data_IF_238727684603
#
_entry.id   IF_238727684603
#
_cell.length_a   1.000
_cell.length_b   1.000
_cell.length_c   1.000
_cell.angle_alpha   90.00
_cell.angle_beta   90.00
_cell.angle_gamma   90.00
#
_symmetry.space_group_name_H-M   'P 1'
#
loop_
_entity.id
_entity.type
_entity.pdbx_description
1 polymer ?
#
# COMPACT_ATOMS: atom_id res chain seq x y z
N UNK A 1 -75.97 -23.26 21.73
CA UNK A 1 -74.79 -22.39 22.66
C UNK A 1 -73.30 -23.27 22.59
N UNK A 2 -72.83 -22.65 21.22
CA UNK A 2 -71.33 -23.33 21.29
C UNK A 2 -70.46 -22.33 21.25
N UNK A 3 -69.36 -22.55 22.27
CA UNK A 3 -68.80 -21.30 22.39
C UNK A 3 -67.37 -21.54 21.40
N UNK A 4 -66.87 -20.66 20.81
CA UNK A 4 -65.70 -20.18 20.05
C UNK A 4 -64.97 -20.29 20.45
N UNK A 5 -63.29 -20.75 20.57
CA UNK A 5 -62.31 -20.47 21.03
C UNK A 5 -61.57 -20.03 19.98
N UNK A 6 -60.97 -18.88 20.08
CA UNK A 6 -60.33 -18.27 19.20
C UNK A 6 -58.43 -18.69 19.35
N UNK A 7 -57.82 -19.22 18.93
CA UNK A 7 -56.10 -19.28 19.38
C UNK A 7 -55.35 -18.29 18.60
N UNK A 8 -54.86 -17.54 19.46
CA UNK A 8 -54.00 -16.61 18.80
C UNK A 8 -52.74 -17.28 18.57
N UNK A 9 -52.15 -17.37 17.57
CA UNK A 9 -51.14 -17.71 17.06
C UNK A 9 -49.93 -16.52 17.15
N UNK A 10 -48.67 -16.38 18.04
CA UNK A 10 -47.88 -15.36 18.07
C UNK A 10 -46.49 -15.96 17.08
N UNK A 11 -46.23 -14.85 16.07
CA UNK A 11 -44.78 -15.29 15.19
C UNK A 11 -44.03 -14.88 15.63
N UNK A 12 -43.38 -15.12 17.09
CA UNK A 12 -41.97 -14.17 17.37
C UNK A 12 -41.06 -14.49 16.07
N UNK A 13 -40.65 -13.63 15.33
CA UNK A 13 -39.72 -12.95 14.24
C UNK A 13 -38.45 -12.72 15.36
N UNK A 14 -37.62 -13.85 15.36
CA UNK A 14 -35.86 -13.77 16.13
C UNK A 14 -35.16 -13.32 14.63
N UNK A 15 -35.18 -11.94 14.99
CA UNK A 15 -34.21 -11.35 14.06
C UNK A 15 -32.99 -11.72 14.67
N UNK A 16 -32.55 -12.65 13.89
CA UNK A 16 -30.91 -12.91 13.95
C UNK A 16 -29.95 -11.92 14.04
N UNK A 17 -29.61 -11.06 15.10
CA UNK A 17 -27.94 -10.44 14.60
C UNK A 17 -27.08 -11.56 14.33
N UNK A 18 -26.66 -11.52 13.14
CA UNK A 18 -25.56 -11.70 12.17
C UNK A 18 -23.85 -11.36 12.96
N UNK A 19 -24.14 -11.41 14.24
CA UNK A 19 -22.48 -11.08 14.64
C UNK A 19 -21.35 -11.39 14.29
N UNK A 20 -21.02 -10.59 14.18
CA UNK A 20 -19.47 -10.28 13.43
C UNK A 20 -18.76 -11.28 14.30
N UNK A 21 -18.80 -12.27 13.56
CA UNK A 21 -17.45 -13.14 14.95
C UNK A 21 -16.14 -12.33 15.29
N UNK A 22 -15.82 -11.85 16.29
CA UNK A 22 -14.42 -11.24 16.37
C UNK A 22 -14.00 -12.28 16.47
N UNK A 23 -12.75 -11.31 15.66
CA UNK A 23 -11.04 -12.37 15.22
C UNK A 23 -10.96 -12.53 16.19
N UNK A 24 -10.82 -13.96 16.63
CA UNK A 24 -9.71 -14.59 17.64
C UNK A 24 -8.84 -13.82 18.05
N UNK A 25 -8.89 -13.35 19.26
CA UNK A 25 -7.91 -13.16 20.11
C UNK A 25 -6.38 -13.37 19.77
N UNK A 26 -5.61 -13.11 19.38
CA UNK A 26 -3.99 -13.63 19.44
C UNK A 26 -3.65 -14.24 20.37
N UNK A 27 -3.53 -15.28 21.07
CA UNK A 27 -3.17 -15.66 22.27
C UNK A 27 -2.40 -16.31 21.84
N UNK A 28 -1.33 -16.58 20.99
CA UNK A 28 -0.28 -16.90 20.43
C UNK A 28 1.39 -16.88 21.79
N UNK A 29 1.78 -18.25 22.57
CA UNK A 29 3.13 -17.75 22.83
C UNK A 29 3.87 -17.30 22.06
N UNK A 30 4.26 -17.36 20.64
CA UNK A 30 5.32 -17.53 19.76
C UNK A 30 4.56 -16.68 18.49
N UNK A 31 4.92 -16.38 17.61
CA UNK A 31 4.63 -15.47 16.38
C UNK A 31 5.88 -15.67 15.34
N UNK A 32 5.79 -16.73 14.31
CA UNK A 32 7.20 -16.66 13.25
C UNK A 32 6.70 -16.45 11.82
N UNK A 33 7.76 -15.90 11.41
CA UNK A 33 7.56 -15.21 9.56
C UNK A 33 9.23 -15.66 9.12
N UNK A 34 9.60 -15.94 8.50
CA UNK A 34 10.41 -16.83 8.29
C UNK A 34 11.33 -17.52 8.92
N UNK A 35 12.19 -16.63 9.30
CA UNK A 35 13.32 -17.14 10.32
C UNK A 35 13.19 -16.18 11.52
N UNK A 36 12.32 -15.25 10.99
CA UNK A 36 12.64 -14.51 12.80
C UNK A 36 11.19 -15.26 13.85
N UNK A 37 11.06 -15.77 14.61
CA UNK A 37 10.23 -15.82 15.91
C UNK A 37 10.32 -15.28 16.99
N UNK A 38 9.20 -14.64 17.25
CA UNK A 38 8.78 -13.87 18.54
C UNK A 38 8.25 -14.15 19.52
N UNK A 39 8.69 -14.49 20.83
CA UNK A 39 7.51 -14.67 22.22
C UNK A 39 7.19 -13.62 22.15
N UNK A 40 6.04 -13.83 23.30
CA UNK A 40 5.03 -12.58 23.60
C UNK A 40 5.73 -11.45 24.52
N UNK A 41 5.81 -10.24 23.93
CA UNK A 41 6.36 -9.00 24.21
C UNK A 41 7.32 -9.44 24.01
N UNK A 42 7.91 -10.04 23.12
CA UNK A 42 9.54 -9.92 22.22
C UNK A 42 9.21 -9.31 21.29
N UNK A 43 10.27 -8.89 20.42
CA UNK A 43 10.60 -8.19 19.08
C UNK A 43 12.01 -9.50 18.48
N UNK A 44 11.76 -10.30 17.45
CA UNK A 44 12.53 -10.75 16.61
C UNK A 44 13.09 -10.27 15.11
N UNK A 45 14.31 -10.33 14.82
CA UNK A 45 14.73 -10.42 13.42
C UNK A 45 15.32 -11.44 12.13
N UNK A 46 15.10 -11.51 11.49
CA UNK A 46 15.39 -12.52 10.44
C UNK A 46 15.00 -12.44 8.96
N UNK A 47 15.01 -13.40 8.46
CA UNK A 47 14.76 -12.76 6.81
C UNK A 47 13.72 -14.14 6.44
N UNK A 48 13.19 -13.19 5.18
CA UNK A 48 12.15 -14.96 4.56
C UNK A 48 13.42 -15.12 3.07
N UNK A 49 13.53 -15.78 2.81
CA UNK A 49 14.47 -16.92 1.92
C UNK A 49 14.21 -16.58 1.03
N UNK A 50 14.16 -16.67 -0.52
CA UNK A 50 13.95 -16.50 -1.49
C UNK A 50 14.77 -17.59 -2.00
N UNK A 51 14.77 -18.90 -2.23
CA UNK A 51 15.90 -19.76 -3.37
C UNK A 51 16.40 -19.58 -4.52
N UNK A 52 17.39 -19.90 -4.61
CA UNK A 52 18.04 -19.79 -6.08
C UNK A 52 16.69 -20.45 -6.86
N UNK A 53 16.80 -20.09 -8.49
CA UNK A 53 16.07 -20.88 -9.39
C UNK A 53 16.85 -20.56 -10.84
N UNK A 54 16.14 -20.18 -11.47
CA UNK A 54 17.02 -19.19 -12.92
C UNK A 54 17.97 -18.33 -12.76
N UNK A 55 17.61 -17.95 -11.65
CA UNK A 55 18.49 -16.74 -11.00
C UNK A 55 18.74 -16.99 -9.62
N UNK A 56 19.64 -15.60 -9.04
CA UNK A 56 20.14 -15.79 -7.33
C UNK A 56 19.32 -15.95 -6.19
N UNK A 57 19.46 -16.54 -5.45
CA UNK A 57 18.64 -16.24 -4.52
C UNK A 57 18.94 -14.83 -3.78
N UNK A 58 17.97 -14.99 -2.62
CA UNK A 58 17.91 -13.51 -2.21
C UNK A 58 17.25 -13.68 -0.46
N UNK A 59 17.84 -12.71 0.28
CA UNK A 59 17.49 -12.79 1.63
C UNK A 59 16.50 -11.64 1.75
N UNK A 60 15.19 -11.91 2.36
CA UNK A 60 14.06 -10.55 2.39
C UNK A 60 14.25 -10.41 4.05
N UNK A 61 14.54 -8.84 4.31
CA UNK A 61 14.73 -9.01 5.99
C UNK A 61 13.11 -8.69 6.37
N UNK A 62 13.00 -9.01 7.54
CA UNK A 62 11.62 -9.15 8.21
C UNK A 62 11.85 -9.09 9.73
N UNK A 63 11.11 -7.85 10.63
CA UNK A 63 11.10 -8.09 12.08
C UNK A 63 9.91 -8.24 12.22
N UNK A 64 9.86 -8.80 13.76
CA UNK A 64 8.32 -9.70 13.66
C UNK A 64 8.03 -9.34 15.41
N UNK A 65 7.24 -8.10 15.71
CA UNK A 65 6.91 -7.60 17.19
C UNK A 65 5.97 -8.30 17.65
N UNK A 66 5.88 -9.51 18.33
CA UNK A 66 4.85 -9.95 18.83
C UNK A 66 4.52 -9.13 20.31
N UNK A 67 3.28 -8.87 20.32
CA UNK A 67 2.79 -7.81 21.53
C UNK A 67 2.56 -8.19 22.87
N UNK A 68 2.69 -8.13 24.05
CA UNK A 68 2.52 -8.56 25.19
C UNK A 68 0.93 -8.62 25.61
N UNK A 69 -0.11 -8.23 24.62
CA UNK A 69 -1.39 -8.48 24.68
C UNK A 69 -2.19 -9.40 23.55
N UNK A 70 -3.14 -9.98 23.57
CA UNK A 70 -3.56 -10.08 22.21
C UNK A 70 -4.48 -8.83 21.41
N UNK A 71 -4.44 -9.35 19.95
CA UNK A 71 -4.94 -8.24 19.11
C UNK A 71 -4.74 -9.14 17.73
N UNK A 72 -4.76 -8.27 16.53
CA UNK A 72 -4.63 -8.36 15.17
C UNK A 72 -2.96 -8.86 15.09
N UNK A 73 -2.68 -9.46 13.87
CA UNK A 73 -1.73 -9.03 13.08
C UNK A 73 -2.05 -8.18 12.45
N UNK A 74 -0.77 -7.04 12.06
CA UNK A 74 -0.75 -5.84 10.72
C UNK A 74 0.49 -6.35 10.36
N UNK A 75 0.66 -6.81 8.79
CA UNK A 75 1.58 -5.74 8.04
C UNK A 75 1.69 -4.76 7.48
N UNK A 76 3.15 -4.30 7.54
CA UNK A 76 3.70 -3.30 7.18
C UNK A 76 4.63 -3.65 6.09
N UNK A 77 4.63 -3.05 4.93
CA UNK A 77 5.54 -3.60 3.59
C UNK A 77 6.36 -2.71 2.78
N UNK A 78 7.14 -2.53 2.60
CA UNK A 78 7.59 -1.03 1.45
C UNK A 78 8.86 -2.28 0.48
N UNK A 79 8.94 -1.49 -0.39
CA UNK A 79 10.36 -1.50 -1.01
C UNK A 79 10.02 -2.57 -2.35
N UNK A 80 8.83 -2.71 -2.41
CA UNK A 80 8.53 -3.59 -3.87
C UNK A 80 9.01 -2.55 -5.42
N UNK A 81 9.17 -1.69 -4.66
CA UNK A 81 10.48 -0.81 -5.49
C UNK A 81 11.83 -0.43 -5.32
N UNK A 82 12.80 -0.84 -5.17
CA UNK A 82 14.28 -0.71 -4.62
C UNK A 82 14.50 0.55 -3.76
N UNK A 83 14.23 1.70 -4.76
CA UNK A 83 14.51 3.22 -5.32
C UNK A 83 13.21 3.96 -4.55
N UNK A 84 12.32 3.42 -3.65
CA UNK A 84 10.96 4.30 -3.04
C UNK A 84 11.75 4.58 -1.77
N UNK A 85 12.75 4.80 -1.60
CA UNK A 85 13.66 5.10 -0.40
C UNK A 85 12.90 5.73 1.44
N UNK A 86 11.67 6.77 0.49
CA UNK A 86 11.23 7.28 2.43
C UNK A 86 10.46 6.17 3.06
N UNK A 87 9.45 5.10 1.97
CA UNK A 87 9.21 3.66 2.59
C UNK A 87 9.72 3.21 3.28
N UNK A 88 10.63 2.77 2.74
CA UNK A 88 11.39 1.73 3.52
C UNK A 88 12.28 2.37 4.62
N UNK A 89 12.70 3.72 4.48
CA UNK A 89 12.89 4.17 5.95
C UNK A 89 11.95 4.61 6.92
N UNK A 90 10.64 4.42 6.57
CA UNK A 90 9.30 4.66 7.32
C UNK A 90 9.34 3.28 8.09
N UNK A 91 9.29 1.98 7.16
CA UNK A 91 9.43 0.40 8.41
C UNK A 91 10.07 0.53 8.97
N UNK A 92 11.67 0.75 8.43
CA UNK A 92 13.41 0.68 9.39
C UNK A 92 13.05 1.45 10.35
N UNK A 93 12.42 2.68 10.84
CA UNK A 93 11.94 3.51 11.85
C UNK A 93 10.81 2.61 12.62
N UNK A 94 10.24 2.32 12.41
CA UNK A 94 9.16 1.39 12.89
C UNK A 94 9.36 0.56 13.74
N UNK A 95 10.48 -0.29 13.82
CA UNK A 95 11.33 -1.53 14.34
C UNK A 95 11.71 -0.90 15.64
N UNK A 96 12.13 0.23 15.85
CA UNK A 96 12.81 0.66 17.24
C UNK A 96 11.66 1.48 17.58
N UNK A 97 10.69 2.63 16.99
CA UNK A 97 9.94 2.69 18.16
C UNK A 97 8.77 2.57 17.44
N UNK A 98 8.43 1.22 18.06
CA UNK A 98 7.42 0.53 18.89
C UNK A 98 7.50 -0.53 19.51
N UNK A 99 7.63 -0.24 20.84
CA UNK A 99 7.57 -1.42 21.56
C UNK A 99 6.41 -2.26 22.09
N UNK A 100 7.27 -3.47 21.86
CA UNK A 100 6.59 -5.02 21.77
C UNK A 100 5.72 -5.18 23.48
N UNK A 101 6.29 -4.78 24.45
CA UNK A 101 5.61 -4.87 25.86
C UNK A 101 4.58 -3.80 25.72
N UNK A 102 4.28 -3.06 24.81
CA UNK A 102 3.13 -1.99 24.83
C UNK A 102 2.18 -2.32 23.73
N UNK A 103 2.42 -3.44 22.83
CA UNK A 103 1.83 -3.73 22.06
C UNK A 103 0.62 -4.89 22.19
N UNK A 104 -0.47 -4.69 20.97
CA UNK A 104 -1.98 -5.80 21.60
C UNK A 104 -2.03 -6.32 20.20
N UNK A 105 -1.75 -7.24 20.24
CA UNK A 105 -1.69 -8.48 18.44
C UNK A 105 0.09 -8.61 18.31
N UNK A 106 0.21 -8.86 16.73
CA UNK A 106 1.50 -8.86 16.24
C UNK A 106 1.96 -7.80 14.96
N UNK A 107 2.95 -7.12 15.41
CA UNK A 107 3.38 -6.37 13.87
C UNK A 107 4.70 -7.09 13.22
N UNK A 108 4.03 -7.42 11.89
CA UNK A 108 5.08 -7.50 10.92
C UNK A 108 5.68 -6.57 9.84
N UNK A 109 7.17 -6.56 9.87
CA UNK A 109 7.58 -5.19 9.45
C UNK A 109 8.55 -5.82 8.28
N UNK A 110 8.23 -5.50 6.89
CA UNK A 110 9.59 -5.38 5.99
C UNK A 110 9.85 -4.63 4.83
N UNK A 111 11.02 -3.76 5.29
CA UNK A 111 11.21 -2.78 5.02
C UNK A 111 11.72 -2.32 3.35
N UNK A 112 12.20 -3.69 2.70
CA UNK A 112 12.73 -4.00 1.17
C UNK A 112 12.49 -5.12 0.86
N UNK A 113 11.19 -5.00 -0.34
CA UNK A 113 11.10 -6.55 -0.74
C UNK A 113 12.36 -6.51 -2.00
N UNK A 114 12.26 -5.58 -2.69
CA UNK A 114 13.34 -5.50 -3.72
C UNK A 114 14.47 -5.18 -3.63
N UNK A 115 15.60 -6.26 -3.17
CA UNK A 115 16.46 -6.25 -2.41
C UNK A 115 17.91 -5.57 -3.97
N UNK A 116 17.56 -6.24 -5.02
CA UNK A 116 18.24 -6.35 -6.08
C UNK A 116 18.12 -4.88 -6.60
N UNK A 117 17.01 -4.29 -6.55
CA UNK A 117 16.71 -3.19 -7.23
C UNK A 117 17.12 -1.93 -6.12
N UNK A 118 17.00 -1.87 -4.68
CA UNK A 118 18.23 -1.40 -4.21
C UNK A 118 19.44 -1.40 -4.13
N UNK A 119 20.11 -2.17 -4.06
CA UNK A 119 21.46 -2.19 -4.03
C UNK A 119 22.31 -2.16 -5.23
N UNK A 120 21.33 -1.97 -6.56
CA UNK A 120 21.63 -1.30 -7.84
C UNK A 120 21.43 -0.35 -8.10
N UNK A 121 20.07 0.19 -7.81
CA UNK A 121 20.05 1.65 -7.43
C UNK A 121 19.22 1.48 -9.18
N UNK A 122 18.39 0.44 -9.02
CA UNK A 122 17.46 0.39 -10.77
C UNK A 122 16.09 1.08 -10.03
N UNK A 123 15.20 1.71 -10.68
CA UNK A 123 14.13 2.25 -10.09
C UNK A 123 12.80 1.32 -11.39
N UNK A 124 11.70 1.24 -10.26
CA UNK A 124 10.45 0.70 -10.62
C UNK A 124 10.40 -0.94 -10.60
N UNK A 125 11.71 -2.02 -11.17
CA UNK A 125 12.20 -3.18 -11.48
C UNK A 125 12.97 -4.18 -11.03
N UNK A 126 13.17 -5.17 -10.73
CA UNK A 126 14.10 -5.93 -10.67
C UNK A 126 15.27 -6.04 -12.03
N UNK A 127 16.45 -5.53 -11.34
CA UNK A 127 17.01 -5.72 -12.33
C UNK A 127 18.14 -7.06 -13.04
N UNK A 128 17.18 -8.42 -12.19
CA UNK A 128 17.45 -9.26 -12.77
C UNK A 128 16.78 -10.15 -13.54
N UNK A 129 15.49 -9.72 -13.57
CA UNK A 129 14.45 -10.15 -14.34
C UNK A 129 13.45 -9.25 -15.37
N UNK A 130 14.05 -7.97 -14.81
CA UNK A 130 13.42 -6.64 -15.83
C UNK A 130 11.80 -6.87 -15.79
N UNK A 131 11.48 -7.49 -13.87
CA UNK A 131 9.91 -7.33 -13.71
C UNK A 131 9.26 -6.01 -12.23
N UNK A 132 8.58 -5.59 -12.80
CA UNK A 132 8.19 -4.68 -11.17
C UNK A 132 7.08 -5.47 -10.81
N UNK A 133 7.81 -5.55 -9.50
CA UNK A 133 7.34 -6.67 -8.25
C UNK A 133 5.62 -6.60 -8.04
N UNK A 134 5.54 -5.08 -8.21
CA UNK A 134 4.21 -5.18 -7.84
C UNK A 134 3.19 -5.00 -9.49
N UNK A 135 3.70 -6.54 -9.86
CA UNK A 135 3.03 -6.40 -11.01
C UNK A 135 2.91 -8.01 -11.22
N UNK A 136 3.73 -8.75 -10.04
CA UNK A 136 3.82 -10.23 -10.05
C UNK A 136 3.13 -10.72 -9.16
N UNK A 137 2.52 -10.32 -7.93
CA UNK A 137 2.13 -10.94 -6.92
C UNK A 137 0.67 -11.64 -7.80
N UNK A 138 0.52 -13.21 -6.77
CA UNK A 138 0.44 -13.67 -5.72
C UNK A 138 1.87 -13.94 -5.83
N UNK A 139 2.92 -14.17 -7.41
CA UNK A 139 3.93 -15.19 -7.18
C UNK A 139 3.95 -16.52 -7.27
N UNK A 140 5.26 -17.15 -8.25
CA UNK A 140 5.32 -18.67 -8.51
C UNK A 140 6.57 -18.87 -7.94
N UNK A 141 6.79 -20.09 -7.16
CA UNK A 141 7.78 -20.54 -6.34
C UNK A 141 8.73 -21.21 -7.90
N UNK A 142 8.30 -21.50 -9.26
CA UNK A 142 9.23 -21.67 -10.38
C UNK A 142 9.42 -20.49 -11.07
N UNK A 143 9.39 -19.51 -10.63
CA UNK A 143 9.56 -18.49 -11.80
C UNK A 143 10.60 -17.90 -10.75
N UNK A 144 10.87 -16.62 -11.93
CA UNK A 144 12.57 -15.96 -11.65
C UNK A 144 12.30 -15.52 -10.83
N UNK A 145 13.49 -14.62 -10.07
CA UNK A 145 13.02 -13.75 -8.50
C UNK A 145 12.07 -13.30 -8.24
N UNK A 146 11.78 -12.10 -9.02
CA UNK A 146 10.52 -11.30 -8.24
C UNK A 146 9.41 -12.61 -8.18
N UNK A 147 8.81 -13.44 -9.60
CA UNK A 147 7.98 -14.04 -8.96
C UNK A 147 8.44 -15.02 -7.35
N UNK A 148 9.28 -15.27 -7.64
CA UNK A 148 9.41 -15.97 -5.88
C UNK A 148 9.59 -15.48 -4.87
N UNK A 149 9.95 -14.37 -5.10
CA UNK A 149 9.93 -13.26 -3.84
C UNK A 149 8.66 -12.79 -3.43
N UNK A 150 7.72 -12.92 -4.57
CA UNK A 150 6.16 -12.57 -4.44
C UNK A 150 5.65 -13.62 -3.97
N UNK A 151 5.72 -14.94 -4.20
CA UNK A 151 5.31 -16.22 -3.63
C UNK A 151 5.84 -16.24 -2.01
N UNK A 152 6.94 -15.60 -1.82
CA UNK A 152 7.33 -15.83 -0.03
C UNK A 152 6.75 -14.59 0.12
N UNK A 153 7.24 -13.35 0.28
CA UNK A 153 5.69 -12.42 0.62
C UNK A 153 4.54 -13.05 0.99
N UNK A 154 3.80 -13.48 -0.49
CA UNK A 154 2.45 -14.20 0.13
C UNK A 154 1.75 -14.92 1.11
N UNK A 155 3.42 -16.15 0.95
CA UNK A 155 3.02 -16.93 2.13
C UNK A 155 3.40 -16.47 3.09
N UNK A 156 4.43 -16.02 3.43
CA UNK A 156 4.84 -15.56 4.98
C UNK A 156 4.49 -14.29 5.64
N UNK A 157 4.04 -13.54 4.59
CA UNK A 157 3.73 -12.21 5.42
C UNK A 157 1.91 -12.17 5.34
N UNK A 158 1.78 -12.28 3.39
CA UNK A 158 0.09 -11.67 3.49
C UNK A 158 -1.04 -12.75 4.25
N UNK A 159 -0.47 -14.21 3.86
CA UNK A 159 -0.97 -15.10 4.67
C UNK A 159 -1.03 -15.07 6.10
N UNK A 160 -0.07 -14.44 6.48
CA UNK A 160 -0.04 -14.51 8.51
C UNK A 160 -0.72 -13.61 8.81
N UNK A 161 -1.21 -12.46 8.20
CA UNK A 161 -1.74 -11.12 8.74
C UNK A 161 -3.21 -11.04 8.74
N UNK A 162 -3.93 -10.05 9.76
CA UNK A 162 -5.25 -9.84 9.53
C UNK A 162 -5.32 -8.83 8.60
N UNK A 163 -4.37 -7.92 8.52
CA UNK A 163 -4.32 -6.52 7.87
C UNK A 163 -3.27 -6.14 7.18
N UNK A 164 -3.07 -5.75 5.99
CA UNK A 164 -1.75 -4.95 5.24
C UNK A 164 -1.93 -3.92 4.98
N UNK A 165 -0.48 -2.77 5.23
CA UNK A 165 -0.25 -1.73 4.51
C UNK A 165 0.63 -1.98 3.42
N UNK A 166 0.63 -1.48 2.62
CA UNK A 166 1.50 -1.28 1.34
C UNK A 166 2.05 -0.26 0.95
N UNK A 167 3.59 -0.09 1.34
CA UNK A 167 4.01 1.59 1.59
C UNK A 167 4.77 1.79 0.35
N UNK A 168 4.93 2.71 -0.05
CA UNK A 168 5.51 3.07 -1.48
C UNK A 168 5.97 4.07 -1.23
N UNK A 169 6.73 4.49 -2.48
CA UNK A 169 7.26 6.42 -2.36
C UNK A 169 7.74 6.83 -3.92
N UNK A 170 7.73 8.01 -3.51
CA UNK A 170 8.16 8.64 -5.28
C UNK A 170 9.92 7.79 -5.82
N UNK A 171 9.86 6.92 -6.66
CA UNK A 171 10.72 6.60 -7.03
C UNK A 171 12.12 7.78 -7.66
N UNK A 172 13.04 7.25 -8.40
CA UNK A 172 13.84 8.07 -8.46
C UNK A 172 13.76 9.24 -9.70
N UNK A 173 12.62 9.01 -10.36
CA UNK A 173 11.52 9.56 -11.48
C UNK A 173 10.62 10.68 -11.15
N UNK A 174 9.83 10.31 -9.66
CA UNK A 174 8.35 10.81 -9.46
C UNK A 174 8.21 11.62 -8.37
N UNK A 175 8.04 12.48 -8.63
CA UNK A 175 7.21 13.55 -7.44
C UNK A 175 5.93 13.60 -7.54
N UNK A 176 5.44 12.82 -6.21
CA UNK A 176 4.34 12.25 -5.79
C UNK A 176 3.27 13.08 -4.52
N UNK A 177 2.46 13.93 -4.77
CA UNK A 177 1.82 14.18 -4.03
C UNK A 177 1.62 12.94 -2.49
N UNK A 178 1.81 13.01 -1.63
CA UNK A 178 1.14 12.32 -0.74
C UNK A 178 -0.44 12.07 -0.59
N UNK A 179 -0.63 10.70 -1.02
CA UNK A 179 -1.97 10.01 -1.33
C UNK A 179 -2.17 8.19 -0.69
N UNK A 180 -2.88 7.92 -0.74
CA UNK A 180 -3.54 6.75 0.04
C UNK A 180 -4.80 5.51 -1.35
N UNK A 181 -4.32 4.59 -1.30
CA UNK A 181 -5.38 4.06 -2.11
C UNK A 181 -6.28 3.50 -1.21
N UNK A 182 -7.92 2.90 -1.67
CA UNK A 182 -8.85 2.95 -1.51
C UNK A 182 -9.56 1.45 -2.32
N UNK A 183 -9.09 0.70 -2.20
CA UNK A 183 -9.53 -0.54 -3.11
C UNK A 183 -11.21 -0.66 -2.28
N UNK A 184 -11.65 -1.18 -3.65
CA UNK A 184 -13.35 -1.30 -3.52
C UNK A 184 -13.24 -2.87 -3.58
N UNK A 185 -13.70 -3.72 -2.40
CA UNK A 185 -13.80 -5.41 -3.52
C UNK A 185 -15.26 -5.73 -3.38
N UNK A 186 -16.24 -5.09 -3.01
CA UNK A 186 -17.50 -5.24 -3.20
C UNK A 186 -17.96 -5.80 -1.70
N UNK A 187 -16.80 -6.46 -1.03
CA UNK A 187 -17.04 -7.00 0.64
C UNK A 187 -17.65 -5.25 1.34
N UNK A 188 -18.77 -5.51 1.45
CA UNK A 188 -19.31 -3.85 2.86
C UNK A 188 -18.06 -4.23 3.69
N UNK A 189 -18.08 -5.22 4.53
CA UNK A 189 -17.41 -5.11 5.90
C UNK A 189 -15.89 -4.99 5.51
N UNK A 190 -15.05 -5.37 4.87
CA UNK A 190 -14.19 -5.27 4.27
C UNK A 190 -13.61 -3.96 3.31
N UNK A 191 -14.38 -3.53 3.48
CA UNK A 191 -14.20 -2.32 2.41
C UNK A 191 -14.28 -0.77 3.12
N UNK A 192 -15.25 -0.76 4.69
CA UNK A 192 -15.52 -0.20 5.70
C UNK A 192 -14.73 -0.25 6.54
N UNK A 193 -13.97 -1.96 6.59
CA UNK A 193 -12.56 -1.45 7.33
C UNK A 193 -10.83 -0.91 7.25
N UNK A 194 -11.52 -1.39 5.41
CA UNK A 194 -9.99 -0.62 4.98
C UNK A 194 -10.20 0.77 4.57
N UNK A 195 -11.48 1.49 4.56
CA UNK A 195 -11.73 2.80 4.13
C UNK A 195 -11.44 3.64 5.75
N UNK A 196 -11.96 2.70 7.04
CA UNK A 196 -11.43 3.22 8.10
C UNK A 196 -9.65 3.34 8.35
N UNK A 197 -8.98 2.10 7.98
CA UNK A 197 -7.53 2.22 8.13
C UNK A 197 -7.28 3.52 6.95
N UNK A 198 -7.51 3.61 6.03
CA UNK A 198 -6.76 5.06 5.19
C UNK A 198 -7.34 5.93 6.03
N UNK A 199 -8.40 6.30 6.41
CA UNK A 199 -8.99 7.46 7.08
C UNK A 199 -8.01 7.51 8.38
N UNK A 200 -7.49 6.61 9.09
CA UNK A 200 -7.18 6.63 10.52
C UNK A 200 -5.32 6.96 10.25
N UNK A 201 -4.89 6.25 8.55
CA UNK A 201 -3.69 6.82 8.39
C UNK A 201 -3.15 8.10 8.30
N UNK A 202 -4.44 9.26 7.71
CA UNK A 202 -4.27 10.63 7.72
C UNK A 202 -3.57 11.09 6.28
N UNK A 203 -3.09 10.71 5.51
CA UNK A 203 -3.56 11.48 3.66
C UNK A 203 -4.73 11.99 3.49
N UNK A 204 -4.73 12.90 3.17
CA UNK A 204 -5.96 13.53 3.00
C UNK A 204 -6.78 13.33 1.16
N UNK A 205 -6.01 13.16 0.60
CA UNK A 205 -5.50 12.35 -0.70
C UNK A 205 -5.99 10.92 -0.86
N UNK A 206 -7.41 10.42 -0.99
CA UNK A 206 -7.58 9.08 -1.10
C UNK A 206 -7.99 9.15 -2.84
N UNK A 207 -7.49 7.63 -3.35
CA UNK A 207 -7.82 7.24 -4.67
C UNK A 207 -8.82 6.29 -4.50
N UNK A 208 -9.60 6.21 -5.01
CA UNK A 208 -10.76 5.21 -5.07
C UNK A 208 -10.73 4.28 -5.62
N UNK A 209 -9.94 2.53 -5.89
CA UNK A 209 -9.76 1.59 -6.70
C UNK A 209 -10.76 0.56 -6.74
N UNK A 210 -11.48 0.48 -7.99
CA UNK A 210 -12.58 -0.19 -7.84
C UNK A 210 -12.16 -1.35 -9.25
N UNK A 211 -11.22 -1.27 -9.77
CA UNK A 211 -10.63 -2.46 -11.05
C UNK A 211 -9.65 -3.28 -10.85
N UNK A 212 -9.73 -3.24 -9.41
CA UNK A 212 -8.59 -4.16 -9.16
C UNK A 212 -8.99 -5.81 -9.39
N UNK A 213 -8.35 -6.35 -9.61
CA UNK A 213 -8.40 -8.10 -9.77
C UNK A 213 -9.09 -9.04 -8.62
N UNK A 214 -9.88 -9.33 -8.58
CA UNK A 214 -11.08 -10.04 -7.65
C UNK A 214 -10.75 -11.50 -7.36
N UNK A 215 -10.00 -11.53 -8.36
CA UNK A 215 -9.48 -13.64 -7.97
C UNK A 215 -8.10 -13.49 -7.43
N UNK A 216 -7.69 -14.43 -6.18
CA UNK A 216 -6.72 -14.14 -5.44
C UNK A 216 -5.48 -14.95 -6.72
N UNK A 217 -5.92 -15.62 -7.48
CA UNK A 217 -4.56 -15.61 -7.94
C UNK A 217 -4.44 -15.28 -9.40
N UNK A 218 -4.66 -13.98 -9.43
CA UNK A 218 -4.70 -12.70 -10.48
C UNK A 218 -4.71 -11.85 -9.93
N UNK A 219 -4.41 -11.56 -8.41
CA UNK A 219 -4.06 -10.31 -7.80
C UNK A 219 -2.73 -10.37 -8.60
N UNK A 220 -2.48 -8.56 -8.50
CA UNK A 220 -1.19 -7.87 -9.07
C UNK A 220 0.20 -7.36 -8.44
N UNK A 221 -0.65 -6.75 -7.35
CA UNK A 221 -0.47 -5.89 -6.54
C UNK A 221 -0.42 -6.75 -4.99
N UNK A 222 1.20 -6.20 -4.09
CA UNK A 222 1.20 -6.98 -2.86
C UNK A 222 -0.54 -6.04 -1.88
N UNK A 223 -0.66 -5.01 -2.04
CA UNK A 223 -2.39 -5.10 -1.67
C UNK A 223 -3.12 -5.92 -2.03
N UNK A 224 -3.75 -5.66 -3.26
CA UNK A 224 -4.72 -6.69 -3.77
C UNK A 224 -4.70 -8.21 -3.47
N UNK A 225 -3.33 -8.68 -3.59
CA UNK A 225 -3.38 -9.84 -2.72
C UNK A 225 -3.78 -10.06 -1.53
N UNK A 226 -3.86 -9.21 -0.76
CA UNK A 226 -4.41 -9.22 0.75
C UNK A 226 -6.15 -9.35 0.30
N UNK A 227 -6.12 -7.75 -0.15
CA UNK A 227 -8.08 -7.51 -0.30
C UNK A 227 -8.95 -8.99 -0.88
N UNK A 228 -8.29 -9.56 -1.83
CA UNK A 228 -8.72 -10.89 -2.51
C UNK A 228 -8.44 -11.55 -2.05
N UNK A 229 -8.05 -11.84 -1.00
CA UNK A 229 -8.37 -13.06 0.63
C UNK A 229 -8.86 -12.80 1.78
N UNK A 230 -9.46 -12.10 1.31
CA UNK A 230 -10.78 -10.92 2.54
C UNK A 230 -9.80 -10.07 3.95
N UNK A 231 -8.85 -9.82 3.60
CA UNK A 231 -7.90 -8.84 4.68
C UNK A 231 -8.21 -7.45 4.28
N UNK A 232 -8.96 -6.58 4.85
CA UNK A 232 -8.09 -5.37 4.93
C UNK A 232 -7.19 -4.48 5.04
N UNK A 233 -7.20 -3.72 3.12
CA UNK A 233 -5.31 -3.52 3.36
C UNK A 233 -5.41 -2.05 2.01
N UNK A 234 -4.47 -1.85 2.31
CA UNK A 234 -4.42 -0.21 1.50
C UNK A 234 -3.19 -0.18 0.94
N UNK A 235 -3.31 0.69 0.28
CA UNK A 235 -1.46 1.19 -0.57
C UNK A 235 -1.70 2.91 0.09
N UNK A 236 -0.30 3.23 0.25
CA UNK A 236 -0.16 4.84 0.84
C UNK A 236 1.38 4.58 0.04
N UNK A 237 1.12 5.97 -0.58
CA UNK A 237 2.28 6.59 -1.01
C UNK A 237 3.05 7.81 -0.39
N UNK A 238 4.44 8.23 -0.26
CA UNK A 238 4.54 9.22 -0.16
C UNK A 238 6.21 9.47 -0.42
N UNK A 239 6.84 10.44 -1.09
CA UNK A 239 7.83 10.46 -2.04
C UNK A 239 8.45 11.50 -3.05
N UNK A 240 9.74 11.86 -3.03
CA UNK A 240 10.36 12.64 -4.33
C UNK A 240 11.40 12.09 -4.72
N UNK A 241 11.11 11.99 -5.92
CA UNK A 241 12.71 11.41 -6.40
C UNK A 241 13.69 10.48 -5.85
N UNK A 242 13.46 9.77 -5.34
CA UNK A 242 14.00 8.69 -3.96
C UNK A 242 14.90 9.46 -3.28
N UNK A 243 14.58 10.21 -2.60
CA UNK A 243 14.89 11.13 -1.54
C UNK A 243 14.68 10.93 -0.13
N UNK A 244 14.98 11.14 0.73
CA UNK A 244 14.64 10.66 2.07
C UNK A 244 14.32 12.12 2.78
N UNK A 245 13.14 12.45 2.71
CA UNK A 245 12.77 13.79 2.56
C UNK A 245 11.88 13.38 4.15
N UNK A 246 12.55 14.18 5.36
CA UNK A 246 11.53 14.04 6.50
C UNK A 246 10.02 13.76 6.41
N UNK A 247 9.61 15.05 5.55
CA UNK A 247 8.04 15.32 6.26
C UNK A 247 7.35 13.90 5.51
N UNK A 248 7.74 13.52 4.09
CA UNK A 248 7.78 12.17 3.96
C UNK A 248 7.39 10.95 4.57
N UNK A 249 8.64 10.83 4.98
CA UNK A 249 8.83 9.86 6.03
C UNK A 249 8.27 9.71 6.84
N UNK A 250 7.74 10.82 7.83
CA UNK A 250 7.00 11.09 8.91
C UNK A 250 5.83 11.06 9.08
N UNK A 251 5.53 11.17 7.54
CA UNK A 251 4.18 10.73 6.85
C UNK A 251 3.42 9.78 7.24
N UNK A 252 4.35 8.61 6.29
CA UNK A 252 4.26 7.27 6.44
C UNK A 252 4.47 6.88 7.91
N UNK A 253 5.22 6.95 9.00
CA UNK A 253 5.75 6.60 9.88
C UNK A 253 4.59 6.93 11.15
N UNK A 254 4.08 8.30 11.00
CA UNK A 254 2.92 8.72 11.73
C UNK A 254 1.60 7.81 11.47
N UNK A 255 1.36 7.62 9.73
CA UNK A 255 -0.08 7.20 9.66
C UNK A 255 0.01 6.03 9.68
N UNK A 256 0.94 4.96 9.61
CA UNK A 256 1.36 3.91 10.04
C UNK A 256 0.90 3.47 11.67
N UNK A 257 1.97 4.55 12.40
CA UNK A 257 1.52 4.17 13.96
C UNK A 257 -0.01 4.91 14.46
N UNK A 258 -0.45 5.35 13.22
CA UNK A 258 -2.28 6.07 13.56
C UNK A 258 -2.79 4.76 13.38
N UNK A 259 -2.73 3.85 12.22
CA UNK A 259 -3.29 2.88 11.88
C UNK A 259 -3.47 1.90 13.11
N UNK A 260 -1.85 1.50 13.75
CA UNK A 260 -1.91 0.44 14.82
C UNK A 260 -3.06 1.04 16.00
N UNK A 261 -2.91 2.58 16.25
CA UNK A 261 -3.96 2.79 17.04
C UNK A 261 -5.40 2.92 17.06
N UNK A 262 -5.91 2.82 15.94
CA UNK A 262 -7.59 2.76 15.25
C UNK A 262 -7.60 0.88 15.60
N UNK A 263 -6.55 0.18 15.17
CA UNK A 263 -6.82 -1.17 15.03
C UNK A 263 -6.44 -1.58 16.71
N UNK A 264 -6.49 -0.56 17.58
CA UNK A 264 -6.39 -0.70 19.33
C UNK A 264 -5.14 -1.77 20.03
N UNK A 265 -4.41 -1.68 18.78
CA UNK A 265 -2.54 -2.43 18.58
C UNK A 265 -2.38 -1.67 19.64
N UNK A 266 -2.09 -0.44 19.52
CA UNK A 266 -1.06 1.01 20.66
C UNK A 266 -1.80 1.72 21.10
N UNK A 267 -1.90 2.06 22.51
CA UNK A 267 -2.46 3.17 23.45
C UNK A 267 -2.57 4.14 22.67
N UNK A 268 -3.82 4.63 22.89
CA UNK A 268 -3.75 6.50 22.56
C UNK A 268 -5.17 6.35 21.48
N UNK A 269 -5.88 7.64 20.98
CA UNK A 269 -6.22 8.25 20.04
C UNK A 269 -5.85 8.69 18.72
N UNK A 270 -6.71 8.53 17.78
CA UNK A 270 -6.51 8.78 16.07
C UNK A 270 -7.41 9.69 15.75
N UNK A 271 -7.29 10.73 14.93
CA UNK A 271 -8.09 12.06 14.84
C UNK A 271 -8.20 11.33 13.57
N UNK A 272 -9.48 10.59 12.41
CA UNK A 272 -9.21 10.18 11.19
C UNK A 272 -9.25 11.84 10.05
N UNK A 273 -9.44 11.38 9.01
CA UNK A 273 -9.08 12.87 8.02
C UNK A 273 -10.94 12.92 8.31
N UNK A 274 -10.87 13.92 7.86
CA UNK A 274 -13.00 14.78 8.50
C UNK A 274 -13.44 15.14 6.88
N UNK A 275 -11.96 15.79 6.18
CA UNK A 275 -12.82 16.05 4.97
C UNK A 275 -11.69 15.64 4.12
N UNK A 276 -11.81 14.45 3.76
CA UNK A 276 -10.77 13.43 2.52
C UNK A 276 -10.96 13.87 1.36
N UNK A 277 -10.04 14.50 0.11
CA UNK A 277 -10.34 14.39 -1.26
C UNK A 277 -10.29 13.19 -1.96
N UNK A 278 -11.03 12.35 -2.50
CA UNK A 278 -11.59 11.36 -2.97
C UNK A 278 -11.09 11.52 -4.26
N UNK A 279 -10.73 11.04 -4.91
CA UNK A 279 -10.38 10.70 -6.38
C UNK A 279 -10.76 9.50 -6.80
N UNK A 280 -11.63 9.77 -8.10
CA UNK A 280 -12.69 8.54 -8.97
C UNK A 280 -12.10 7.77 -9.50
N UNK A 281 -11.05 8.43 -10.15
CA UNK A 281 -9.70 7.94 -11.63
C UNK A 281 -8.73 9.29 -11.56
N UNK A 282 -7.75 8.18 -12.07
CA UNK A 282 -6.49 8.75 -12.30
C UNK A 282 -6.21 8.65 -13.34
N UNK A 283 -6.06 9.81 -14.29
CA UNK A 283 -5.85 9.98 -15.88
C UNK A 283 -4.28 10.44 -16.02
N UNK A 284 -3.65 9.65 -16.74
CA UNK A 284 -1.87 9.74 -16.97
C UNK A 284 -1.86 10.49 -18.65
N UNK A 285 -0.32 11.09 -18.38
CA UNK A 285 -0.21 12.01 -19.36
C UNK A 285 0.93 11.31 -20.11
N UNK A 286 0.97 10.86 -20.81
CA UNK A 286 2.43 10.05 -21.48
C UNK A 286 2.61 10.51 -22.60
N UNK A 287 3.64 10.76 -22.70
CA UNK A 287 4.66 11.84 -23.81
C UNK A 287 4.48 10.38 -25.05
N UNK A 288 4.35 11.05 -26.26
CA UNK A 288 4.38 10.43 -27.45
C UNK A 288 5.73 10.99 -28.33
N UNK A 289 6.63 11.84 -27.81
CA UNK A 289 8.25 11.79 -28.34
C UNK A 289 8.97 11.40 -27.26
N UNK A 290 10.72 11.60 -27.67
CA UNK A 290 11.07 11.81 -26.93
C UNK A 290 11.73 12.79 -26.67
N UNK A 291 12.63 13.38 -25.13
CA UNK A 291 13.07 15.21 -25.59
C UNK A 291 13.33 15.59 -24.10
N UNK A 292 13.42 16.45 -23.81
CA UNK A 292 13.64 16.92 -21.93
C UNK A 292 11.84 17.61 -22.14
N UNK A 293 11.60 16.85 -20.54
CA UNK A 293 10.73 17.56 -20.20
C UNK A 293 10.98 18.74 -19.21
N UNK A 294 10.04 19.74 -19.11
CA UNK A 294 9.89 21.32 -18.47
C UNK A 294 8.68 21.08 -18.11
N UNK A 295 8.47 20.42 -16.37
CA UNK A 295 7.21 21.14 -15.51
C UNK A 295 6.61 22.10 -15.33
N UNK A 296 5.79 22.61 -15.41
CA UNK A 296 5.21 24.61 -14.88
C UNK A 296 4.56 24.18 -13.84
N UNK A 297 4.17 22.95 -13.66
CA UNK A 297 3.53 22.64 -12.24
C UNK A 297 4.53 22.11 -11.14
N UNK A 298 3.38 22.03 -9.83
CA UNK A 298 3.80 20.64 -8.82
C UNK A 298 3.20 19.54 -8.80
N UNK A 299 3.71 18.41 -7.79
CA UNK A 299 3.00 17.57 -7.09
C UNK A 299 1.87 18.85 -6.34
N UNK A 300 0.64 18.14 -5.95
CA UNK A 300 -0.10 19.10 -5.49
C UNK A 300 -1.30 19.84 -6.10
N UNK A 301 -0.81 20.61 -7.23
CA UNK A 301 -1.36 21.75 -7.95
C UNK A 301 -2.41 21.35 -8.50
N UNK A 302 -3.90 21.98 -8.52
CA UNK A 302 -4.97 21.91 -8.76
C UNK A 302 -5.23 22.06 -10.23
N UNK A 303 -5.34 21.41 -11.33
CA UNK A 303 -5.27 21.77 -12.78
C UNK A 303 -6.43 21.75 -13.37
N UNK A 304 -6.76 22.73 -14.02
CA UNK A 304 -7.94 23.23 -14.87
C UNK A 304 -8.01 22.23 -16.00
N UNK A 305 -8.86 21.76 -16.67
CA UNK A 305 -9.07 21.15 -18.12
C UNK A 305 -8.78 21.99 -19.02
N UNK A 306 -7.57 21.60 -19.59
CA UNK A 306 -6.89 22.71 -20.74
C UNK A 306 -5.74 23.11 -20.15
N UNK A 307 -5.63 23.41 -18.72
CA UNK A 307 -4.02 24.46 -18.43
C UNK A 307 -3.00 23.16 -18.94
N UNK A 308 -1.91 24.70 -19.35
CA UNK A 308 -0.77 23.61 -19.95
C UNK A 308 0.07 23.94 -18.47
N UNK A 309 0.64 22.03 -17.94
CA UNK A 309 1.26 21.50 -16.63
C UNK A 309 2.33 21.71 -16.94
N UNK A 310 3.27 21.34 -18.40
CA UNK A 310 4.75 21.39 -18.90
C UNK A 310 4.68 21.55 -20.35
N UNK A 311 5.94 21.17 -20.50
CA UNK A 311 6.07 21.61 -21.84
C UNK A 311 8.08 20.04 -22.75
N UNK A 312 7.51 19.53 -23.60
CA UNK A 312 8.68 19.04 -24.14
C UNK A 312 9.67 19.75 -24.96
N UNK A 313 10.83 19.73 -24.98
CA UNK A 313 12.16 20.20 -26.15
C UNK A 313 12.44 18.97 -26.30
N UNK A 314 13.20 19.02 -28.21
CA UNK A 314 14.49 18.59 -28.14
C UNK A 314 15.61 18.55 -27.85
N UNK A 315 16.98 17.91 -27.97
CA UNK A 315 18.41 18.28 -27.47
C UNK A 315 18.72 19.56 -28.10
N UNK A 316 18.02 20.26 -28.62
CA UNK A 316 18.67 21.51 -29.19
C UNK A 316 17.83 22.40 -28.68
N UNK A 317 16.95 22.73 -27.74
CA UNK A 317 16.22 23.41 -26.83
C UNK A 317 14.86 23.85 -28.05
N UNK A 318 14.60 23.12 -28.89
CA UNK A 318 13.28 23.68 -29.46
C UNK A 318 12.17 22.86 -28.89
N UNK A 319 11.08 23.62 -28.33
CA UNK A 319 9.83 23.23 -28.14
C UNK A 319 9.32 21.81 -29.17
N UNK A 320 8.43 20.81 -28.77
CA UNK A 320 8.49 20.01 -29.63
C UNK A 320 6.90 19.49 -29.62
N UNK A 321 6.46 19.45 -27.64
CA UNK A 321 5.01 19.26 -27.80
C UNK A 321 5.17 20.25 -26.43
N UNK A 322 3.60 20.22 -25.83
CA UNK A 322 2.57 20.73 -24.77
C UNK A 322 2.01 19.90 -24.35
N UNK A 323 2.38 19.92 -22.86
CA UNK A 323 1.35 19.15 -21.72
C UNK A 323 0.55 19.39 -21.42
N UNK A 324 -0.54 18.92 -21.50
CA UNK A 324 -1.99 19.68 -20.89
C UNK A 324 -2.62 19.14 -20.87
N UNK A 325 -3.13 19.32 -19.19
CA UNK A 325 -4.28 18.48 -18.33
C UNK A 325 -5.92 18.33 -19.15
N UNK A 326 -6.13 17.28 -19.75
CA UNK A 326 -6.96 16.46 -20.35
C UNK A 326 -8.26 16.77 -19.23
N UNK A 327 -8.37 17.06 -18.19
CA UNK A 327 -9.24 17.29 -17.48
C UNK A 327 -9.00 17.72 -15.92
N UNK A 328 -9.67 18.50 -15.67
CA UNK A 328 -9.78 19.35 -14.07
C UNK A 328 -9.08 18.32 -12.96
N UNK A 329 -8.58 18.58 -12.21
CA UNK A 329 -7.64 17.57 -10.91
C UNK A 329 -6.90 17.52 -10.30
N UNK A 330 -6.31 17.31 -9.46
CA UNK A 330 -5.26 17.31 -8.55
C UNK A 330 -4.11 16.61 -9.15
N UNK A 331 -2.88 17.80 -9.56
CA UNK A 331 -1.55 16.62 -9.71
C UNK A 331 -1.22 15.56 -9.12
N UNK A 332 -1.41 14.31 -8.86
CA UNK A 332 -0.86 13.21 -8.27
C UNK A 332 0.52 12.77 -8.19
N UNK A 333 1.21 12.90 -9.31
CA UNK A 333 2.25 12.47 -9.65
C UNK A 333 2.49 13.67 -10.33
N UNK A 334 4.46 14.10 -10.34
CA UNK A 334 4.60 14.67 -11.55
C UNK A 334 5.99 14.30 -12.11
N UNK A 335 6.77 13.91 -13.48
CA UNK A 335 7.62 13.67 -13.86
C UNK A 335 9.12 14.48 -12.63
N UNK A 336 9.69 13.75 -12.08
CA UNK A 336 10.85 14.74 -11.06
C UNK A 336 12.11 15.31 -12.05
N UNK A 337 12.40 14.12 -12.87
CA UNK A 337 13.42 14.26 -13.86
C UNK A 337 13.13 14.65 -15.24
N UNK A 338 14.39 15.66 -15.86
CA UNK A 338 13.81 15.98 -17.52
C UNK A 338 13.99 15.03 -18.49
N UNK A 339 14.65 13.85 -18.40
CA UNK A 339 14.76 12.58 -19.10
C UNK A 339 13.12 12.03 -19.59
N UNK A 340 13.02 11.99 -20.79
CA UNK A 340 11.95 11.58 -21.21
C UNK A 340 11.88 10.91 -22.55
N UNK A 341 11.06 9.48 -22.56
CA UNK A 341 11.08 8.82 -23.53
C UNK A 341 9.66 8.66 -24.17
N UNK A 342 9.82 8.33 -25.59
CA UNK A 342 8.09 7.54 -25.68
C UNK A 342 7.54 6.61 -24.66
N UNK A 343 6.40 7.34 -24.26
CA UNK A 343 5.39 5.76 -23.62
C UNK A 343 6.06 6.05 -22.06
N UNK A 344 6.56 7.14 -21.34
CA UNK A 344 7.10 7.62 -19.86
C UNK A 344 5.84 8.63 -20.05
N UNK A 345 5.39 8.39 -18.41
CA UNK A 345 4.64 9.15 -17.70
C UNK A 345 5.09 10.19 -17.62
N UNK A 346 4.21 11.95 -17.83
CA UNK A 346 4.68 13.37 -17.38
C UNK A 346 4.46 13.70 -15.87
N UNK A 347 2.55 13.22 -15.80
CA UNK A 347 1.82 13.40 -15.32
C UNK A 347 0.99 12.64 -14.97
N UNK A 348 0.42 12.35 -13.68
CA UNK A 348 -1.12 12.25 -13.24
C UNK A 348 -1.88 13.18 -12.48
N UNK A 349 -3.04 13.07 -13.30
CA UNK A 349 -4.49 13.89 -12.68
C UNK A 349 -5.28 12.77 -12.09
N UNK A 350 -5.83 12.99 -10.84
CA UNK A 350 -6.80 12.90 -9.74
C UNK A 350 -7.90 13.59 -10.04
N UNK A 351 -8.83 12.96 -10.76
CA UNK A 351 -9.96 13.53 -10.78
C UNK A 351 -10.88 13.78 -9.53
N UNK A 352 -11.02 14.77 -9.05
CA UNK A 352 -12.25 14.88 -7.64
C UNK A 352 -13.50 13.97 -7.90
N UNK A 353 -13.73 13.51 -7.09
CA UNK A 353 -15.27 13.15 -6.94
C UNK A 353 -16.17 14.37 -6.29
N UNK A 354 -16.83 14.56 -7.16
CA UNK A 354 -17.75 15.76 -7.02
C UNK A 354 -19.16 14.73 -6.00
#
# INVERSE_FOLDING_TARGET
MRKATTFAVAIACSLGAAGLTPLAQDARAAFTVGTATATRGQRALGVLKVPAGSDAATDISVAVLNGAKPGPALAIVAGSHGTEYASIIAVEKLIDAVNPAQLSGTLILVPLVNVPSFEKVVPHVNPLDNKSMNRFYPGNMNGTQTDRASYVITKEVVEKCDHLIDLHGGDLDESLRPYSYWTVTGNQAQDDASKAMVLAFGLDHIIISADRPRDPAASRYLENTASTRGKPSFTAEAGYAGTVDPDDVNALVTGSINVMRHLKMLPGTVKPVEHPVWLEKIISVDSDVNGIFYPLARRGTYAEKGMKVGYVTDYLNRPIADVIAPEAGVITYIRAVPSLTKGSSMVNIGVVKK
#
